data_IF_670189462335
#
_entry.id   IF_670189462335
#
_cell.length_a   1.000
_cell.length_b   1.000
_cell.length_c   1.000
_cell.angle_alpha   90.00
_cell.angle_beta   90.00
_cell.angle_gamma   90.00
#
_symmetry.space_group_name_H-M   'P 1'
#
loop_
_entity.id
_entity.type
_entity.pdbx_description
1 polymer ?
#
# COMPACT_ATOMS: atom_id res chain seq x y z
N UNK A 1 43.68 -59.95 -9.31
CA UNK A 1 43.81 -58.31 -8.69
C UNK A 1 42.73 -57.64 -9.68
N UNK A 2 41.66 -57.93 -9.11
CA UNK A 2 40.49 -57.06 -9.62
C UNK A 2 40.61 -55.66 -8.51
N UNK A 3 41.02 -54.55 -9.08
CA UNK A 3 40.96 -53.02 -8.61
C UNK A 3 39.83 -52.74 -8.91
N UNK A 4 38.73 -52.69 -7.56
CA UNK A 4 37.59 -51.70 -7.99
C UNK A 4 37.39 -50.58 -7.63
N UNK A 5 37.92 -49.75 -8.73
CA UNK A 5 37.54 -48.23 -8.39
C UNK A 5 36.37 -47.96 -7.94
N UNK A 6 36.38 -47.85 -6.84
CA UNK A 6 34.83 -46.70 -6.74
C UNK A 6 35.03 -45.09 -6.79
N UNK A 7 34.39 -45.03 -7.96
CA UNK A 7 34.13 -43.69 -8.56
C UNK A 7 32.97 -43.33 -7.65
N UNK A 8 33.59 -41.74 -6.38
CA UNK A 8 33.09 -41.09 -5.85
C UNK A 8 31.99 -40.46 -6.79
N UNK A 9 31.07 -40.68 -7.33
CA UNK A 9 30.56 -39.46 -7.91
C UNK A 9 29.81 -38.43 -7.03
N UNK A 10 30.62 -37.52 -6.59
CA UNK A 10 30.20 -36.09 -6.16
C UNK A 10 28.53 -35.10 -7.26
N UNK A 11 27.39 -35.96 -6.34
CA UNK A 11 26.37 -35.45 -7.17
C UNK A 11 26.18 -33.54 -7.31
N UNK A 12 26.18 -33.70 -8.32
CA UNK A 12 26.14 -32.19 -8.34
C UNK A 12 25.04 -31.52 -7.76
N UNK A 13 25.92 -30.23 -7.00
CA UNK A 13 25.23 -29.28 -6.14
C UNK A 13 23.61 -28.99 -6.25
N UNK A 14 23.26 -28.71 -7.70
CA UNK A 14 21.76 -28.33 -8.02
C UNK A 14 21.51 -30.00 -8.14
N UNK A 15 21.59 -30.86 -8.12
CA UNK A 15 20.96 -32.74 -7.84
C UNK A 15 21.00 -32.52 -6.53
N UNK A 16 21.44 -32.63 -5.78
CA UNK A 16 21.68 -32.51 -4.61
C UNK A 16 20.56 -31.89 -3.55
N UNK A 17 20.11 -30.86 -4.40
CA UNK A 17 19.55 -30.04 -3.84
C UNK A 17 18.10 -29.88 -4.32
N UNK A 18 17.71 -30.59 -5.16
CA UNK A 18 16.80 -31.05 -6.27
C UNK A 18 16.26 -32.32 -5.14
N UNK A 19 16.85 -33.23 -4.91
CA UNK A 19 16.57 -34.41 -4.25
C UNK A 19 15.91 -33.94 -3.02
N UNK A 20 16.87 -33.38 -2.17
CA UNK A 20 16.56 -33.04 -0.85
C UNK A 20 15.17 -32.47 -0.56
N UNK A 21 14.47 -31.29 -1.93
CA UNK A 21 13.32 -30.95 -1.56
C UNK A 21 12.47 -31.73 -2.05
N UNK A 22 12.75 -32.96 -3.24
CA UNK A 22 11.58 -33.83 -3.58
C UNK A 22 11.26 -34.95 -1.91
N UNK A 23 12.64 -34.78 -1.28
CA UNK A 23 12.65 -35.76 0.37
C UNK A 23 12.11 -35.34 0.90
N UNK A 24 11.85 -33.60 0.91
CA UNK A 24 10.82 -32.88 2.09
C UNK A 24 12.02 -32.24 3.20
N UNK A 25 13.00 -32.28 2.77
CA UNK A 25 14.20 -31.72 3.52
C UNK A 25 14.75 -29.79 3.18
N UNK A 26 13.48 -29.53 2.68
CA UNK A 26 13.84 -28.35 2.12
C UNK A 26 14.09 -27.35 3.41
N UNK A 27 15.80 -26.31 2.92
CA UNK A 27 16.08 -25.29 4.00
C UNK A 27 15.27 -24.36 4.41
N UNK A 28 14.12 -23.89 3.66
CA UNK A 28 13.39 -23.10 3.88
C UNK A 28 11.91 -23.93 4.12
N UNK A 29 11.56 -24.11 5.06
CA UNK A 29 10.35 -24.63 5.52
C UNK A 29 8.83 -23.95 5.03
N UNK A 30 8.93 -22.72 5.13
CA UNK A 30 7.87 -22.20 4.58
C UNK A 30 8.06 -20.57 3.40
N UNK A 31 8.15 -21.06 2.05
CA UNK A 31 8.45 -20.11 1.03
C UNK A 31 8.05 -18.51 1.05
N UNK A 32 6.53 -18.91 1.43
CA UNK A 32 5.97 -17.69 1.51
C UNK A 32 6.37 -16.58 2.33
N UNK A 33 7.43 -16.92 3.38
CA UNK A 33 7.73 -15.71 3.94
C UNK A 33 8.78 -15.11 3.47
N UNK A 34 9.56 -15.21 2.04
CA UNK A 34 10.11 -14.21 0.85
C UNK A 34 9.34 -13.68 0.10
N UNK A 35 8.18 -14.11 0.04
CA UNK A 35 7.09 -13.21 -0.91
C UNK A 35 7.85 -11.85 -0.05
N UNK A 36 7.20 -10.79 -1.40
CA UNK A 36 7.52 -8.94 -1.14
C UNK A 36 6.18 -8.45 -0.50
N UNK A 37 4.95 -9.37 -0.56
CA UNK A 37 3.41 -9.21 0.08
C UNK A 37 3.50 -9.97 1.35
N UNK A 38 4.43 -10.73 1.93
CA UNK A 38 3.93 -11.52 2.96
C UNK A 38 4.08 -10.42 3.98
N UNK A 39 3.28 -10.59 5.64
CA UNK A 39 3.11 -10.35 6.39
C UNK A 39 2.98 -10.97 7.51
N UNK A 40 3.89 -10.94 8.36
CA UNK A 40 4.22 -11.97 8.98
C UNK A 40 3.08 -12.07 10.63
N UNK A 41 2.92 -12.93 11.13
CA UNK A 41 1.87 -12.76 12.39
C UNK A 41 2.21 -12.01 13.56
N UNK A 42 3.87 -11.94 13.94
CA UNK A 42 4.05 -10.84 14.68
C UNK A 42 5.80 -10.14 13.87
N UNK A 43 5.64 -8.98 14.36
CA UNK A 43 6.61 -8.12 13.68
C UNK A 43 7.26 -7.47 14.92
N UNK A 44 8.37 -8.34 14.97
CA UNK A 44 9.66 -7.78 16.22
C UNK A 44 10.07 -6.94 16.31
N UNK A 45 10.64 -6.13 17.84
CA UNK A 45 10.58 -4.25 17.89
C UNK A 45 9.70 -4.03 17.09
N UNK A 46 8.77 -3.98 16.75
CA UNK A 46 7.99 -3.10 16.84
C UNK A 46 6.88 -2.70 17.03
N UNK A 47 6.51 -3.17 18.35
CA UNK A 47 5.39 -3.20 19.01
C UNK A 47 5.04 -1.18 19.40
N UNK A 48 5.73 -0.58 19.74
CA UNK A 48 5.92 1.24 19.94
C UNK A 48 5.19 1.27 18.22
N UNK A 49 5.73 0.88 17.14
CA UNK A 49 5.07 1.68 15.88
C UNK A 49 3.95 1.29 15.40
N UNK A 50 3.62 -0.15 16.14
CA UNK A 50 2.36 -0.81 15.64
C UNK A 50 1.00 -0.08 16.60
N UNK A 51 1.71 0.25 17.60
CA UNK A 51 0.56 1.16 18.55
C UNK A 51 0.38 2.47 18.73
N UNK A 52 1.32 3.30 17.83
CA UNK A 52 0.70 4.74 17.55
C UNK A 52 0.48 4.66 16.27
N UNK A 53 0.55 3.89 15.10
CA UNK A 53 -0.34 3.73 13.76
C UNK A 53 -1.68 2.92 13.93
N UNK A 54 -1.81 2.57 15.42
CA UNK A 54 -3.25 1.71 15.24
C UNK A 54 -3.89 2.93 16.60
N UNK A 55 -3.13 3.69 16.82
CA UNK A 55 -4.22 5.16 17.73
C UNK A 55 -4.49 6.06 17.06
N UNK A 56 -3.83 6.23 15.84
CA UNK A 56 -4.04 6.86 14.52
C UNK A 56 -5.25 6.72 13.71
N UNK A 57 -5.39 5.62 14.01
CA UNK A 57 -6.63 4.78 13.21
C UNK A 57 -7.18 4.20 13.48
N UNK A 58 -7.42 4.33 14.99
CA UNK A 58 -8.48 4.26 15.77
C UNK A 58 -9.96 4.76 15.88
N UNK A 59 -9.94 6.41 14.81
CA UNK A 59 -11.35 6.79 14.44
C UNK A 59 -12.00 6.15 13.62
N UNK A 60 -11.45 5.45 12.49
CA UNK A 60 -11.94 4.46 11.36
C UNK A 60 -12.81 3.50 12.38
N UNK A 61 -12.26 2.64 13.39
CA UNK A 61 -13.22 2.15 13.59
C UNK A 61 -13.97 2.99 14.67
N UNK A 62 -13.95 3.55 14.88
CA UNK A 62 -15.13 4.38 15.32
C UNK A 62 -16.30 5.58 14.70
N UNK A 63 -15.95 5.11 13.49
CA UNK A 63 -16.85 6.12 12.47
C UNK A 63 -16.72 7.21 12.51
N UNK A 64 -15.28 7.54 12.76
CA UNK A 64 -14.45 8.77 12.68
C UNK A 64 -13.45 9.16 11.68
N UNK A 65 -13.26 10.80 11.41
CA UNK A 65 -12.09 10.53 10.49
C UNK A 65 -11.19 10.51 11.29
N UNK A 66 -10.12 9.52 10.63
CA UNK A 66 -8.73 9.57 11.39
C UNK A 66 -7.91 10.31 10.05
N UNK A 67 -6.96 11.35 11.49
CA UNK A 67 -5.83 12.14 10.98
C UNK A 67 -5.05 11.21 9.79
N UNK A 68 -4.57 12.42 8.84
CA UNK A 68 -3.54 12.19 8.16
C UNK A 68 -2.29 11.88 8.64
N UNK A 69 -1.86 10.83 8.56
CA UNK A 69 -0.49 10.15 8.75
C UNK A 69 0.86 10.25 7.95
N UNK A 70 2.04 10.32 8.51
CA UNK A 70 3.43 10.86 8.01
C UNK A 70 3.84 9.65 8.41
N UNK A 71 4.73 8.77 7.99
CA UNK A 71 5.54 7.61 8.00
C UNK A 71 7.10 7.39 7.77
N UNK A 72 7.79 8.03 8.37
CA UNK A 72 9.22 8.67 7.72
C UNK A 72 10.39 7.64 8.55
N UNK A 73 11.73 7.29 8.14
CA UNK A 73 12.38 6.95 8.72
C UNK A 73 13.36 6.10 7.63
N UNK A 74 14.69 5.71 8.07
CA UNK A 74 15.94 5.05 7.23
C UNK A 74 14.75 3.95 6.39
N UNK A 75 15.34 3.37 5.29
CA UNK A 75 15.24 2.59 4.54
C UNK A 75 15.03 1.28 5.12
N UNK A 76 14.44 -0.09 4.63
CA UNK A 76 14.63 -1.18 5.56
C UNK A 76 13.99 -1.54 6.49
N UNK A 77 13.75 -0.58 7.65
CA UNK A 77 13.19 -0.25 8.75
C UNK A 77 11.65 -0.68 9.15
N UNK A 78 11.23 -1.78 8.16
CA UNK A 78 9.67 -2.12 7.91
C UNK A 78 8.66 -0.88 8.59
N UNK A 79 8.32 0.35 7.85
CA UNK A 79 7.53 0.74 7.85
C UNK A 79 6.31 0.55 7.14
N UNK A 80 6.56 0.57 5.65
CA UNK A 80 5.38 -0.62 5.38
C UNK A 80 5.02 -1.82 5.76
N UNK A 81 5.42 -2.17 6.24
CA UNK A 81 5.25 -3.69 6.75
C UNK A 81 4.36 -3.07 8.08
N UNK A 82 4.17 -2.58 9.01
CA UNK A 82 3.88 -1.91 10.14
C UNK A 82 2.27 -1.46 9.90
N UNK A 83 2.78 -0.60 8.83
CA UNK A 83 1.49 0.26 8.22
C UNK A 83 0.16 -0.87 7.57
N UNK A 84 0.71 -1.84 6.37
CA UNK A 84 0.17 -2.72 6.55
C UNK A 84 -0.92 -3.61 7.47
N UNK A 85 -0.05 -3.86 8.01
CA UNK A 85 0.00 -5.03 8.88
C UNK A 85 -1.46 -4.37 10.02
N UNK A 86 -1.20 -3.20 10.52
CA UNK A 86 -2.27 -2.43 10.98
C UNK A 86 -3.79 -2.53 10.51
N UNK A 87 -3.44 -2.19 9.03
CA UNK A 87 -4.59 -1.85 8.07
C UNK A 87 -5.33 -3.48 8.11
N UNK A 88 -4.58 -4.17 7.70
CA UNK A 88 -5.52 -5.24 7.66
C UNK A 88 -5.71 -6.21 9.18
N UNK A 89 -5.45 -6.02 9.94
CA UNK A 89 -5.89 -5.83 11.31
C UNK A 89 -7.42 -5.09 11.73
N UNK A 90 -7.39 -4.15 11.42
CA UNK A 90 -8.82 -3.05 10.97
C UNK A 90 -9.58 -3.33 9.86
N UNK A 91 -8.73 -3.46 9.23
CA UNK A 91 -9.98 -4.44 7.73
C UNK A 91 -11.19 -5.58 8.01
N UNK A 92 -9.86 -6.65 8.42
CA UNK A 92 -10.59 -7.96 9.01
C UNK A 92 -11.76 -7.96 10.26
N UNK A 93 -11.48 -6.79 11.19
CA UNK A 93 -12.39 -6.36 12.27
C UNK A 93 -13.61 -5.67 11.62
N UNK A 94 -13.23 -5.07 10.81
CA UNK A 94 -14.55 -3.93 9.94
C UNK A 94 -15.56 -4.63 9.14
N UNK A 95 -14.91 -5.25 8.45
CA UNK A 95 -16.07 -6.26 7.39
C UNK A 95 -16.74 -6.80 7.30
N UNK A 96 -17.20 -7.21 8.84
CA UNK A 96 -17.97 -8.57 9.48
C UNK A 96 -19.41 -7.43 9.82
N UNK A 97 -19.09 -5.72 10.07
CA UNK A 97 -19.99 -4.94 10.82
C UNK A 97 -20.80 -3.87 9.19
N UNK A 98 -20.59 -3.80 8.55
CA UNK A 98 -21.32 -3.17 7.28
C UNK A 98 -20.76 -1.64 7.35
N UNK A 99 -19.26 -2.07 7.56
CA UNK A 99 -18.68 -0.46 7.93
C UNK A 99 -17.84 -0.25 6.38
N UNK A 100 -18.14 0.70 6.02
CA UNK A 100 -17.50 0.76 3.88
C UNK A 100 -16.32 1.71 4.08
N UNK A 101 -15.45 0.46 4.85
CA UNK A 101 -13.79 1.02 4.89
C UNK A 101 -13.44 0.86 3.26
N UNK A 102 -12.92 1.80 2.75
CA UNK A 102 -11.83 1.59 1.58
C UNK A 102 -10.61 2.22 1.64
N UNK A 103 -9.03 0.77 1.44
CA UNK A 103 -8.08 0.89 1.69
C UNK A 103 -7.79 0.97 0.52
N UNK A 104 -7.17 1.95 0.16
CA UNK A 104 -6.40 2.20 -1.35
C UNK A 104 -4.46 2.30 -1.67
N UNK A 105 -3.81 1.47 -1.96
CA UNK A 105 -1.97 1.61 -1.63
C UNK A 105 -2.08 1.68 -3.16
N UNK A 106 -0.56 2.80 -2.95
CA UNK A 106 0.11 2.64 -4.55
C UNK A 106 1.38 3.25 -3.56
N UNK A 107 2.59 2.60 -4.45
CA UNK A 107 4.07 3.11 -4.53
C UNK A 107 3.89 3.96 -5.58
N UNK A 108 4.48 5.55 -5.28
CA UNK A 108 4.86 6.49 -5.89
C UNK A 108 5.93 6.41 -6.64
N UNK A 109 7.19 5.41 -6.35
CA UNK A 109 8.04 5.43 -7.35
C UNK A 109 7.87 4.29 -7.95
N UNK A 110 6.91 3.16 -8.42
CA UNK A 110 6.84 2.39 -9.44
C UNK A 110 5.67 3.34 -10.51
N UNK A 111 5.11 4.46 -9.82
CA UNK A 111 4.34 5.33 -11.00
C UNK A 111 5.32 6.82 -11.71
N UNK A 112 4.78 6.71 -13.15
CA UNK A 112 6.07 7.42 -14.09
C UNK A 112 5.40 9.40 -13.37
N UNK A 113 4.30 9.35 -13.03
CA UNK A 113 3.71 10.48 -12.26
C UNK A 113 2.66 10.68 -11.44
N UNK A 114 1.90 11.73 -10.84
CA UNK A 114 1.00 12.19 -10.40
C UNK A 114 -0.42 11.48 -10.75
N UNK A 115 -0.35 11.50 -11.75
CA UNK A 115 -2.08 11.25 -12.47
C UNK A 115 -1.56 9.85 -12.62
N UNK A 116 -1.08 9.08 -12.34
CA UNK A 116 -1.24 7.67 -12.47
C UNK A 116 -1.14 7.55 -11.02
N UNK A 117 -0.35 7.86 -10.06
CA UNK A 117 -1.07 7.56 -8.79
C UNK A 117 -2.35 7.76 -8.17
N UNK A 118 -3.00 8.81 -8.83
CA UNK A 118 -4.21 8.95 -9.03
C UNK A 118 -5.57 8.37 -9.44
N UNK A 119 -4.80 7.48 -10.66
CA UNK A 119 -5.80 6.44 -11.81
C UNK A 119 -5.67 4.80 -10.72
N UNK A 120 -4.92 4.69 -9.99
CA UNK A 120 -4.14 3.66 -9.51
C UNK A 120 -5.15 3.52 -8.26
N UNK A 121 -4.67 4.55 -7.60
CA UNK A 121 -6.23 4.60 -5.87
C UNK A 121 -7.42 4.49 -6.19
N UNK A 122 -7.48 5.59 -7.48
CA UNK A 122 -9.22 5.47 -7.88
C UNK A 122 -9.93 4.09 -8.53
N UNK A 123 -8.90 3.64 -8.95
CA UNK A 123 -9.50 2.24 -9.35
C UNK A 123 -9.84 1.30 -8.59
N UNK A 124 -8.78 1.26 -7.71
CA UNK A 124 -9.19 0.45 -6.37
C UNK A 124 -10.40 0.77 -5.48
N UNK A 125 -10.62 2.00 -5.81
CA UNK A 125 -11.71 2.76 -5.00
C UNK A 125 -13.40 2.03 -5.88
N UNK A 126 -12.97 1.51 -7.39
CA UNK A 126 -14.18 0.99 -8.24
C UNK A 126 -14.33 2.04 -9.06
N UNK A 127 -13.35 3.04 -9.64
CA UNK A 127 -13.74 3.75 -10.60
C UNK A 127 -13.34 2.79 -11.97
N UNK A 128 -13.61 3.04 -12.98
CA UNK A 128 -13.38 2.22 -14.48
C UNK A 128 -12.78 2.66 -15.37
N UNK A 129 -11.93 1.88 -15.81
CA UNK A 129 -11.26 2.43 -17.00
C UNK A 129 -11.74 2.36 -18.44
N UNK A 130 -12.97 1.80 -18.54
CA UNK A 130 -14.13 1.57 -19.68
C UNK A 130 -15.20 2.92 -19.54
N UNK A 131 -15.32 3.41 -20.55
CA UNK A 131 -16.67 4.39 -20.21
C UNK A 131 -17.64 3.96 -19.71
N UNK A 132 -18.60 4.72 -18.98
CA UNK A 132 -19.53 3.98 -18.22
C UNK A 132 -21.26 5.38 -18.19
N UNK A 133 -22.05 4.47 -18.18
CA UNK A 133 -23.37 5.47 -18.09
C UNK A 133 -23.03 6.56 -17.43
N UNK A 134 -22.72 6.59 -16.27
CA UNK A 134 -21.99 7.98 -15.40
C UNK A 134 -20.65 8.15 -15.80
N UNK A 135 -20.90 9.10 -16.55
CA UNK A 135 -19.10 9.76 -16.87
C UNK A 135 -18.20 9.98 -16.03
N UNK A 136 -18.91 10.54 -14.47
CA UNK A 136 -17.51 10.47 -13.15
C UNK A 136 -17.07 9.11 -12.68
N UNK A 137 -17.96 7.92 -13.46
CA UNK A 137 -17.33 6.59 -12.70
C UNK A 137 -16.18 6.07 -13.82
N UNK A 138 -16.52 6.96 -15.26
CA UNK A 138 -15.17 6.24 -15.78
C UNK A 138 -13.73 7.47 -15.23
N UNK A 139 -12.48 6.43 -15.63
CA UNK A 139 -11.51 7.04 -15.12
C UNK A 139 -10.49 6.20 -16.36
N UNK A 140 -9.98 7.16 -17.20
CA UNK A 140 -9.06 6.67 -18.21
C UNK A 140 -8.00 6.98 -17.91
N UNK A 141 -6.60 6.16 -18.59
CA UNK A 141 -5.25 5.73 -18.18
C UNK A 141 -4.58 7.38 -18.50
N UNK A 142 -5.92 8.19 -19.46
CA UNK A 142 -4.25 9.30 -19.84
C UNK A 142 -6.20 10.27 -20.46
N UNK A 143 -5.73 11.65 -20.25
CA UNK A 143 -6.71 12.80 -20.90
C UNK A 143 -7.34 13.30 -20.24
N UNK A 144 -7.45 13.42 -18.80
CA UNK A 144 -8.08 14.03 -17.76
C UNK A 144 -6.91 15.22 -17.42
N UNK A 145 -6.98 16.22 -16.22
CA UNK A 145 -6.35 16.96 -16.22
C UNK A 145 -6.47 16.15 -14.37
N UNK A 146 -5.58 16.27 -13.81
CA UNK A 146 -5.40 16.04 -11.93
C UNK A 146 -6.39 16.22 -11.55
N UNK A 147 -6.59 17.78 -11.52
CA UNK A 147 -7.75 17.80 -10.66
C UNK A 147 -9.05 17.14 -11.43
N UNK A 148 -9.50 17.02 -11.96
CA UNK A 148 -10.90 16.56 -12.54
C UNK A 148 -10.55 14.49 -12.45
N UNK A 149 -9.06 13.88 -12.54
CA UNK A 149 -8.93 13.00 -11.75
C UNK A 149 -9.51 13.00 -9.84
N UNK A 150 -8.85 13.76 -9.16
CA UNK A 150 -9.05 13.95 -8.01
C UNK A 150 -11.06 14.13 -7.81
N UNK A 151 -11.36 14.67 -8.51
CA UNK A 151 -12.69 15.34 -8.22
C UNK A 151 -13.62 14.26 -8.78
N UNK A 152 -13.31 13.11 -9.22
CA UNK A 152 -14.19 11.70 -9.84
C UNK A 152 -13.66 10.77 -8.30
N UNK A 153 -12.54 10.86 -8.01
CA UNK A 153 -12.36 10.15 -6.82
C UNK A 153 -13.46 10.78 -5.23
N UNK A 154 -13.37 12.27 -5.29
CA UNK A 154 -14.07 12.69 -4.12
C UNK A 154 -15.64 11.77 -4.44
N UNK A 155 -15.84 12.40 -5.97
CA UNK A 155 -17.05 11.65 -6.40
C UNK A 155 -17.80 9.97 -6.00
N UNK A 156 -16.82 9.42 -6.48
CA UNK A 156 -17.08 7.76 -5.95
C UNK A 156 -17.23 7.87 -4.41
N UNK A 157 -16.46 8.87 -3.64
CA UNK A 157 -16.52 8.50 -2.12
C UNK A 157 -17.13 8.51 -1.62
N UNK A 158 -18.12 9.90 -1.82
CA UNK A 158 -19.44 10.55 -1.83
C UNK A 158 -20.53 9.98 -1.76
N UNK A 159 -20.64 9.37 -3.22
CA UNK A 159 -21.65 8.57 -3.89
C UNK A 159 -21.55 7.26 -2.97
N UNK A 160 -20.44 6.81 -2.71
CA UNK A 160 -20.68 5.20 -1.87
C UNK A 160 -20.53 5.48 -0.32
N UNK A 161 -20.43 6.37 0.41
CA UNK A 161 -20.43 6.89 1.45
C UNK A 161 -19.27 5.99 1.80
N UNK A 162 -17.65 6.62 1.47
CA UNK A 162 -16.76 5.59 1.54
C UNK A 162 -15.88 6.18 2.85
N UNK A 163 -15.50 5.57 3.74
CA UNK A 163 -14.61 5.71 4.60
C UNK A 163 -12.95 5.38 3.94
N UNK A 164 -11.95 6.31 3.37
CA UNK A 164 -10.65 6.11 2.51
C UNK A 164 -9.88 6.28 2.77
N UNK A 165 -9.08 5.27 3.21
CA UNK A 165 -7.53 5.44 3.38
C UNK A 165 -6.55 5.30 2.26
N UNK A 166 -6.09 6.59 2.06
CA UNK A 166 -5.12 6.44 1.10
C UNK A 166 -3.31 6.13 1.38
N UNK A 167 -3.45 4.93 1.24
CA UNK A 167 -1.80 4.92 1.52
C UNK A 167 -0.98 5.16 0.24
N UNK A 168 0.23 5.94 0.10
CA UNK A 168 1.19 6.39 -0.60
C UNK A 168 2.57 6.10 0.07
N UNK A 169 3.04 4.74 -0.68
CA UNK A 169 4.47 3.95 -0.24
C UNK A 169 5.29 5.30 -1.36
N UNK A 170 6.79 5.53 -0.87
CA UNK A 170 8.00 6.15 -1.11
C UNK A 170 6.94 7.52 -1.57
N UNK A 171 6.63 8.17 -0.62
CA UNK A 171 5.68 9.50 -0.62
C UNK A 171 6.84 11.00 -1.43
N UNK A 172 7.69 10.82 -0.79
CA UNK A 172 8.72 11.63 -1.12
C UNK A 172 9.18 11.14 -2.74
N UNK A 173 8.83 10.56 -3.54
CA UNK A 173 8.90 9.96 -4.80
C UNK A 173 8.09 11.33 -5.43
N UNK A 174 6.94 11.71 -5.14
CA UNK A 174 5.86 12.37 -5.71
C UNK A 174 6.64 14.26 -5.48
N UNK A 175 7.02 13.98 -4.67
CA UNK A 175 7.73 15.52 -4.14
C UNK A 175 8.50 16.03 -5.17
N UNK A 176 9.43 14.58 -5.93
CA UNK A 176 10.25 15.07 -6.75
C UNK A 176 10.06 15.31 -8.16
N UNK A 177 8.85 14.40 -8.20
CA UNK A 177 8.13 14.51 -9.54
C UNK A 177 7.10 15.96 -9.41
N UNK A 178 7.13 16.57 -8.71
CA UNK A 178 6.03 17.35 -8.97
C UNK A 178 6.99 18.85 -8.91
N UNK A 179 6.08 19.36 -10.32
CA UNK A 179 6.08 20.33 -10.15
C UNK A 179 4.90 21.47 -9.27
N UNK A 180 4.84 22.78 -9.06
CA UNK A 180 4.14 23.07 -7.96
C UNK A 180 2.97 22.25 -8.13
N UNK A 181 2.08 22.04 -9.10
CA UNK A 181 1.17 21.23 -9.33
C UNK A 181 0.87 20.08 -8.78
N UNK A 182 1.96 19.67 -8.27
CA UNK A 182 1.75 18.22 -7.19
C UNK A 182 1.67 18.85 -5.34
N UNK A 183 2.12 19.43 -5.34
CA UNK A 183 2.23 20.07 -4.16
C UNK A 183 0.66 20.60 -3.82
N UNK A 184 -0.26 21.11 -4.62
CA UNK A 184 -1.27 21.41 -4.72
C UNK A 184 -2.33 20.02 -4.54
N UNK A 185 -1.84 19.09 -5.02
CA UNK A 185 -2.66 17.95 -4.69
C UNK A 185 -2.60 17.05 -3.30
N UNK A 186 -1.59 17.24 -2.98
CA UNK A 186 -1.67 16.63 -1.44
C UNK A 186 -2.05 17.62 -1.00
N UNK A 187 -1.76 18.69 -0.52
CA UNK A 187 -2.53 19.60 -0.11
C UNK A 187 -4.41 19.47 -0.24
N UNK A 188 -4.49 19.28 -1.18
CA UNK A 188 -5.97 19.17 -2.10
C UNK A 188 -6.32 17.51 -1.26
N UNK A 189 -5.75 16.34 -1.32
CA UNK A 189 -6.18 15.30 -0.69
C UNK A 189 -6.03 15.47 0.89
N UNK A 190 -5.34 15.82 1.89
CA UNK A 190 -5.39 16.50 2.94
C UNK A 190 -6.25 17.09 3.33
N UNK A 191 -7.02 18.07 2.64
CA UNK A 191 -8.27 18.47 3.07
C UNK A 191 -9.39 18.27 2.30
N UNK A 192 -9.24 16.89 1.83
CA UNK A 192 -10.79 16.50 1.08
C UNK A 192 -11.99 16.07 2.27
N UNK A 193 -12.45 16.17 3.05
CA UNK A 193 -12.86 16.13 3.73
C UNK A 193 -13.82 16.86 3.99
N UNK A 194 -13.03 18.74 3.61
CA UNK A 194 -13.73 19.86 3.90
C UNK A 194 -14.88 20.13 2.16
N UNK A 195 -14.74 18.70 1.40
CA UNK A 195 -15.63 18.78 0.09
C UNK A 195 -16.49 17.60 0.71
N UNK A 196 -16.12 16.75 1.26
CA UNK A 196 -16.93 15.12 1.98
C UNK A 196 -17.95 15.58 2.88
N UNK A 197 -19.43 15.16 2.43
CA UNK A 197 -20.35 15.20 3.43
C UNK A 197 -20.95 13.88 4.33
N UNK A 198 -20.24 12.86 3.24
CA UNK A 198 -21.10 11.36 3.60
C UNK A 198 -19.89 10.37 3.48
N UNK A 199 -18.91 10.64 3.51
CA UNK A 199 -17.48 9.78 3.24
C UNK A 199 -16.40 10.63 3.56
N UNK A 200 -15.01 9.80 3.75
CA UNK A 200 -13.93 10.48 4.25
C UNK A 200 -13.15 10.29 3.51
N UNK A 201 -11.51 10.80 3.67
CA UNK A 201 -10.46 10.20 3.04
C UNK A 201 -9.38 10.42 4.00
N UNK A 202 -8.91 9.94 4.42
CA UNK A 202 -7.46 10.13 4.93
C UNK A 202 -5.91 9.73 4.78
N UNK A 203 -5.19 10.45 4.23
CA UNK A 203 -3.90 10.03 3.92
C UNK A 203 -2.62 9.22 4.57
N UNK A 204 -1.97 7.84 4.61
CA UNK A 204 -0.60 7.81 4.96
C UNK A 204 0.05 7.80 4.01
N UNK A 205 1.18 9.00 3.97
CA UNK A 205 2.20 8.77 3.35
C UNK A 205 3.75 7.83 3.89
N UNK A 206 4.34 7.50 3.47
CA UNK A 206 5.29 6.50 4.11
C UNK A 206 6.49 6.98 3.75
N UNK A 207 7.70 7.67 3.88
CA UNK A 207 8.84 8.08 3.28
C UNK A 207 10.42 7.60 3.87
N UNK A 208 10.78 7.30 2.75
CA UNK A 208 12.11 6.70 3.17
C UNK A 208 13.28 8.01 3.27
N UNK A 209 12.97 9.67 3.33
CA UNK A 209 13.12 10.20 3.94
C UNK A 209 12.55 11.33 4.92
N UNK A 210 13.92 10.80 5.78
CA UNK A 210 13.76 11.78 6.80
C UNK A 210 13.32 13.18 7.21
N UNK A 211 13.84 13.96 5.72
CA UNK A 211 13.79 15.18 6.15
C UNK A 211 12.41 15.64 5.27
N UNK A 212 11.78 14.95 4.40
CA UNK A 212 10.37 14.95 4.19
C UNK A 212 9.38 15.72 5.03
N UNK A 213 9.66 15.78 6.11
CA UNK A 213 8.69 16.36 7.17
C UNK A 213 8.56 17.69 6.73
N UNK A 214 10.08 18.22 6.60
CA UNK A 214 10.70 19.59 6.55
C UNK A 214 9.90 20.29 4.97
N UNK A 215 9.43 19.48 3.96
CA UNK A 215 9.28 20.03 2.89
C UNK A 215 7.55 20.30 2.45
N UNK A 216 6.81 19.43 3.60
CA UNK A 216 5.53 19.74 3.34
C UNK A 216 4.77 20.67 3.89
#
# INVERSE_FOLDING_TARGET
KNDLKMSTTTLDPVERLLNNAEQGNSIIKNPNVLRHDYIPERILHRDKQQELVTQSLIPLYKKSIPPNLLVYGKPGTGKTLVVRKVLNQIQNRVDKNSYRIKIATTNAKDQSNLYNVLVDLGRQLGLKSKKTPDDKLWLPSTGLSISEVFNRILYIIEKNKLNTVFVIDEIDHLAKLVDKTGKDILYSITRANLKLKNGSLSLIGISNDVRFKDKL
#
